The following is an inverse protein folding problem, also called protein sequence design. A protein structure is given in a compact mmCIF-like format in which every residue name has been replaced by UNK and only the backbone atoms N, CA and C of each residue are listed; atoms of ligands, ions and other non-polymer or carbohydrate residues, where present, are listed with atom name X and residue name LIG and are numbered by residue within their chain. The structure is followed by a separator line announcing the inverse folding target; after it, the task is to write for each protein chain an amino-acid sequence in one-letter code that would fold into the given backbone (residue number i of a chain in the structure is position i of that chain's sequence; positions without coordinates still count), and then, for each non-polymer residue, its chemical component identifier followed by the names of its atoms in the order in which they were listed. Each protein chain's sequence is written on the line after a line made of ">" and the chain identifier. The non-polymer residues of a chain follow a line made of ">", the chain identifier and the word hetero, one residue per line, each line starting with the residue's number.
data_IF_725728389990
#
_entry.id   IF_725728389990
#
_cell.length_a   1.000
_cell.length_b   1.000
_cell.length_c   1.000
_cell.angle_alpha   90.00
_cell.angle_beta   90.00
_cell.angle_gamma   90.00
#
_symmetry.space_group_name_H-M   'P 1'
#
loop_
_entity.id
_entity.type
_entity.pdbx_description
1 polymer ?
#
# COMPACT_ATOMS: atom_id res chain seq x y z
N UNK A 1 22.63 67.49 9.92
CA UNK A 1 23.76 68.46 8.77
C UNK A 1 24.47 67.28 8.18
N UNK A 2 23.58 66.56 7.11
CA UNK A 2 24.31 65.55 6.43
C UNK A 2 24.75 65.52 5.74
N UNK A 3 26.42 65.63 5.64
CA UNK A 3 27.47 66.36 4.94
C UNK A 3 27.54 64.69 3.93
N UNK A 4 26.85 65.05 2.48
CA UNK A 4 27.62 64.39 1.03
C UNK A 4 29.05 64.45 0.66
N UNK A 5 29.79 63.55 1.21
CA UNK A 5 31.03 63.56 0.25
C UNK A 5 30.85 63.22 -1.04
N UNK A 6 31.38 63.95 -2.21
CA UNK A 6 31.06 63.57 -3.20
C UNK A 6 32.59 63.58 -3.63
N UNK A 7 33.51 62.66 -3.84
CA UNK A 7 34.77 62.31 -4.51
C UNK A 7 34.64 62.29 -6.24
N UNK A 8 35.62 62.71 -6.18
CA UNK A 8 35.70 63.21 -8.08
C UNK A 8 35.62 61.71 -8.77
N UNK A 9 35.36 61.80 -9.73
CA UNK A 9 35.63 60.73 -11.03
C UNK A 9 36.31 60.62 -11.38
N UNK A 10 37.00 59.28 -11.17
CA UNK A 10 38.62 58.45 -11.48
C UNK A 10 38.27 57.12 -11.68
N UNK A 11 37.92 56.16 -12.93
CA UNK A 11 37.97 55.11 -13.10
C UNK A 11 37.29 54.05 -12.41
N UNK A 12 37.59 54.18 -11.16
CA UNK A 12 37.01 52.65 -10.48
C UNK A 12 35.33 53.51 -9.34
N UNK A 13 34.20 52.76 -9.53
CA UNK A 13 32.82 53.48 -9.16
C UNK A 13 33.07 53.81 -8.11
N UNK A 14 31.80 55.05 -8.02
CA UNK A 14 30.90 56.05 -7.40
C UNK A 14 30.82 55.19 -5.89
N UNK A 15 31.84 56.16 -5.22
CA UNK A 15 31.55 55.80 -3.69
C UNK A 15 30.23 56.69 -3.08
N UNK A 16 29.66 56.33 -2.58
CA UNK A 16 28.22 57.12 -1.61
C UNK A 16 28.67 56.27 -0.62
N UNK A 17 29.06 56.69 0.96
CA UNK A 17 29.58 56.55 1.73
C UNK A 17 28.29 57.46 2.86
N UNK A 18 27.04 56.77 3.30
CA UNK A 18 26.68 57.55 4.62
C UNK A 18 27.07 57.47 6.02
N UNK A 19 27.16 58.28 6.68
CA UNK A 19 28.01 58.34 7.49
C UNK A 19 26.38 58.63 8.53
N UNK A 20 26.19 57.75 9.64
CA UNK A 20 24.81 57.99 10.61
C UNK A 20 25.98 57.36 11.46
N UNK A 21 25.61 58.10 12.67
CA UNK A 21 26.01 57.93 14.31
C UNK A 21 27.37 56.61 14.47
N UNK A 22 28.61 57.49 13.67
CA UNK A 22 29.82 57.00 14.13
C UNK A 22 29.98 55.31 13.32
N UNK A 23 28.86 54.57 13.07
CA UNK A 23 29.73 53.43 11.99
C UNK A 23 29.21 53.75 10.72
N UNK A 24 30.59 53.25 9.49
CA UNK A 24 30.15 53.21 8.54
C UNK A 24 29.50 51.63 8.23
N UNK A 25 28.77 52.44 6.83
CA UNK A 25 27.76 51.19 6.50
C UNK A 25 28.05 51.04 4.94
N UNK A 26 29.05 50.18 4.92
CA UNK A 26 29.50 49.54 3.47
C UNK A 26 28.82 48.69 3.10
N UNK A 27 27.56 49.95 2.13
CA UNK A 27 27.10 49.01 0.75
C UNK A 27 27.84 48.17 0.21
N UNK A 28 27.58 46.86 -0.18
CA UNK A 28 28.50 45.95 -0.91
C UNK A 28 28.51 46.69 -2.31
N UNK A 29 29.90 46.82 -2.49
CA UNK A 29 30.90 47.44 -3.56
C UNK A 29 30.12 46.11 -4.99
N UNK A 30 29.41 46.91 -5.76
CA UNK A 30 29.67 45.34 -7.06
C UNK A 30 30.81 46.24 -8.11
N UNK A 31 30.96 45.53 -8.73
CA UNK A 31 32.33 45.66 -9.76
C UNK A 31 31.04 46.47 -11.49
N UNK A 32 32.09 46.98 -12.39
CA UNK A 32 31.00 47.17 -13.59
C UNK A 32 30.05 46.24 -14.01
N UNK A 33 30.66 44.93 -14.08
CA UNK A 33 29.95 43.59 -14.76
C UNK A 33 29.45 43.03 -13.76
N UNK A 34 28.43 43.74 -12.18
CA UNK A 34 27.82 43.48 -11.46
C UNK A 34 27.89 42.27 -10.30
N UNK A 35 29.49 42.19 -10.37
CA UNK A 35 29.96 40.95 -9.40
C UNK A 35 30.87 41.78 -8.40
N UNK A 36 30.65 41.58 -6.97
CA UNK A 36 31.06 42.21 -6.00
C UNK A 36 32.57 41.47 -5.60
N UNK A 37 33.83 41.77 -4.79
CA UNK A 37 35.02 41.78 -4.97
C UNK A 37 35.15 39.70 -5.02
N UNK A 38 34.31 39.14 -4.35
CA UNK A 38 34.50 38.01 -4.31
C UNK A 38 33.73 36.90 -4.95
N UNK A 39 33.06 37.78 -6.25
CA UNK A 39 33.20 37.11 -7.73
C UNK A 39 31.30 36.79 -7.48
N UNK A 40 30.02 37.23 -6.72
CA UNK A 40 29.19 37.09 -6.23
C UNK A 40 28.13 38.10 -6.82
N UNK A 41 26.95 38.09 -7.68
CA UNK A 41 26.55 38.92 -7.99
C UNK A 41 25.86 39.46 -6.47
N UNK A 42 24.48 40.49 -7.39
CA UNK A 42 23.39 40.83 -5.97
C UNK A 42 22.70 39.87 -5.34
N UNK A 43 22.50 39.14 -5.90
CA UNK A 43 21.44 38.12 -5.11
C UNK A 43 22.23 37.13 -4.86
N UNK A 44 23.96 36.67 -4.49
CA UNK A 44 24.34 35.93 -4.21
C UNK A 44 24.94 34.81 -4.70
N UNK A 45 25.09 35.16 -6.17
CA UNK A 45 25.62 34.07 -7.20
C UNK A 45 26.45 34.37 -7.90
N UNK A 46 27.78 32.83 -8.21
CA UNK A 46 28.70 33.58 -8.80
C UNK A 46 28.47 33.50 -10.46
N UNK A 47 29.54 33.12 -10.87
CA UNK A 47 29.60 33.57 -12.15
C UNK A 47 29.07 32.78 -13.40
N UNK A 48 28.76 31.39 -12.81
CA UNK A 48 28.64 30.07 -13.08
C UNK A 48 26.97 29.77 -12.50
N UNK A 49 26.62 30.65 -12.09
CA UNK A 49 24.85 31.01 -11.45
C UNK A 49 24.63 30.05 -10.25
N UNK A 50 26.22 29.67 -8.93
CA UNK A 50 25.91 29.27 -7.86
C UNK A 50 26.20 29.92 -6.45
N UNK A 51 25.37 29.73 -5.52
CA UNK A 51 25.78 30.84 -4.26
C UNK A 51 26.94 29.88 -3.81
N UNK A 52 27.08 30.48 -2.37
CA UNK A 52 28.08 30.01 -1.70
C UNK A 52 28.20 28.64 -1.04
N UNK A 53 26.78 28.26 -1.00
CA UNK A 53 26.48 26.92 -0.84
C UNK A 53 26.79 25.64 -2.36
N UNK A 54 27.06 26.50 -3.27
CA UNK A 54 26.92 26.06 -4.64
C UNK A 54 25.85 25.39 -5.13
N UNK A 55 24.74 25.72 -5.22
CA UNK A 55 23.72 25.47 -5.49
C UNK A 55 23.13 26.81 -6.53
N UNK A 56 22.81 26.79 -7.44
CA UNK A 56 21.96 27.35 -8.33
C UNK A 56 20.79 28.34 -7.90
N UNK A 57 20.29 28.89 -8.88
CA UNK A 57 18.70 29.77 -8.13
C UNK A 57 18.16 28.99 -7.82
N UNK A 58 17.70 27.47 -8.58
CA UNK A 58 16.36 26.26 -8.64
C UNK A 58 17.20 25.45 -7.56
N UNK A 59 17.81 25.56 -6.73
CA UNK A 59 18.07 25.04 -5.48
C UNK A 59 18.87 23.16 -6.00
N UNK A 60 19.75 23.51 -6.98
CA UNK A 60 20.41 22.27 -7.55
C UNK A 60 22.24 22.49 -7.52
N UNK A 61 22.53 21.41 -7.19
CA UNK A 61 24.12 21.67 -7.07
C UNK A 61 24.84 21.65 -8.51
N UNK A 62 25.86 21.41 -8.94
CA UNK A 62 27.06 21.53 -10.06
C UNK A 62 26.38 20.22 -11.14
N UNK A 63 26.23 19.39 -10.12
CA UNK A 63 26.43 18.01 -10.51
C UNK A 63 24.49 17.90 -10.51
N UNK A 64 23.49 18.81 -10.57
CA UNK A 64 22.24 18.87 -10.99
C UNK A 64 21.31 18.14 -10.05
N UNK A 65 21.97 17.96 -8.40
CA UNK A 65 21.02 17.15 -7.61
C UNK A 65 20.69 18.48 -6.57
N UNK A 66 19.31 18.78 -6.42
CA UNK A 66 18.95 19.08 -4.91
C UNK A 66 19.18 18.97 -3.18
N UNK A 67 19.37 19.92 -2.62
CA UNK A 67 19.96 19.18 -1.14
C UNK A 67 19.84 18.02 -0.61
N UNK A 68 18.33 17.27 -1.01
CA UNK A 68 18.19 16.21 -0.52
C UNK A 68 18.59 14.90 -1.71
N UNK A 69 19.46 15.34 -3.26
CA UNK A 69 20.08 14.33 -3.26
C UNK A 69 19.48 13.95 -4.54
N UNK A 70 18.40 14.45 -5.00
CA UNK A 70 17.34 14.52 -6.55
C UNK A 70 17.49 15.42 -7.60
N UNK A 71 17.87 15.07 -9.01
CA UNK A 71 17.90 15.68 -9.56
C UNK A 71 16.42 16.49 -10.40
N UNK A 72 16.34 17.34 -11.56
CA UNK A 72 15.17 17.38 -11.77
C UNK A 72 14.27 17.08 -11.63
N UNK A 73 14.26 15.62 -12.56
CA UNK A 73 13.07 14.91 -12.46
C UNK A 73 13.14 14.11 -11.21
N UNK A 74 13.20 14.27 -10.29
CA UNK A 74 12.69 13.76 -9.41
C UNK A 74 13.66 12.81 -8.83
N UNK A 75 14.63 12.03 -9.09
CA UNK A 75 15.63 11.15 -9.38
C UNK A 75 16.52 11.37 -8.55
N UNK A 76 17.61 10.60 -7.67
CA UNK A 76 18.23 10.46 -7.42
C UNK A 76 19.81 10.15 -8.02
N UNK A 77 20.92 9.90 -8.04
CA UNK A 77 22.12 9.50 -8.23
C UNK A 77 22.22 7.93 -8.92
N UNK A 78 21.13 7.44 -8.27
CA UNK A 78 20.76 5.33 -8.74
C UNK A 78 19.75 5.50 -9.64
N UNK A 79 18.70 6.22 -9.70
CA UNK A 79 17.64 6.53 -10.24
C UNK A 79 16.48 6.20 -9.66
N UNK A 80 16.09 6.44 -8.48
CA UNK A 80 14.77 5.90 -7.53
C UNK A 80 14.53 7.38 -7.41
N UNK A 81 13.03 7.45 -7.08
CA UNK A 81 12.37 8.47 -6.97
C UNK A 81 12.43 9.07 -5.70
N UNK A 82 11.80 9.76 -4.76
CA UNK A 82 11.96 10.18 -3.56
C UNK A 82 10.67 9.26 -2.51
N UNK A 83 10.28 8.36 -3.57
CA UNK A 83 9.59 7.01 -2.77
C UNK A 83 10.80 5.57 -2.96
N UNK A 84 11.82 5.84 -3.36
CA UNK A 84 12.58 4.68 -3.27
C UNK A 84 12.46 4.06 -4.84
N UNK A 85 11.73 4.30 -5.69
CA UNK A 85 11.15 3.66 -6.84
C UNK A 85 11.85 4.07 -8.40
N UNK A 86 12.58 3.33 -9.32
CA UNK A 86 13.11 3.69 -10.05
C UNK A 86 12.02 3.76 -11.56
N UNK A 87 12.36 4.63 -12.60
CA UNK A 87 11.73 4.62 -13.64
C UNK A 87 10.28 3.97 -14.24
N UNK A 88 10.80 2.55 -13.65
CA UNK A 88 10.02 1.38 -14.25
C UNK A 88 9.03 1.06 -13.10
N UNK A 89 9.39 1.71 -11.72
CA UNK A 89 7.98 1.44 -10.45
C UNK A 89 8.39 0.16 -9.36
N UNK A 90 9.87 0.41 -10.00
CA UNK A 90 10.68 -1.01 -9.24
C UNK A 90 11.54 -0.63 -7.57
N UNK A 91 11.48 -1.11 -6.74
CA UNK A 91 12.32 -0.49 -5.16
C UNK A 91 13.57 -0.94 -5.54
N UNK A 92 14.63 -0.78 -4.82
CA UNK A 92 16.18 -0.59 -4.96
C UNK A 92 16.15 -2.67 -4.88
N UNK A 93 15.21 -3.15 -4.10
CA UNK A 93 15.34 -4.47 -4.32
C UNK A 93 14.66 -5.10 -5.55
N UNK A 94 14.35 -4.39 -6.73
CA UNK A 94 13.72 -5.09 -7.76
C UNK A 94 12.44 -5.17 -7.42
N UNK A 95 11.25 -4.61 -6.67
CA UNK A 95 9.86 -5.14 -6.25
C UNK A 95 9.22 -3.88 -6.99
N UNK A 96 7.83 -4.05 -7.07
CA UNK A 96 6.89 -3.09 -6.99
C UNK A 96 6.57 -2.51 -6.12
N UNK A 97 5.53 -1.35 -6.54
CA UNK A 97 4.95 -1.27 -5.30
C UNK A 97 3.85 -2.06 -4.64
N UNK A 98 3.24 -3.36 -5.19
CA UNK A 98 2.73 -4.74 -4.65
C UNK A 98 3.26 -5.28 -4.24
N UNK A 99 4.81 -5.01 -4.13
CA UNK A 99 6.35 -6.16 -3.52
C UNK A 99 6.44 -7.42 -4.30
N UNK A 100 6.04 -7.49 -6.03
CA UNK A 100 6.73 -7.81 -6.86
C UNK A 100 7.50 -8.12 -7.36
N UNK A 101 8.52 -9.02 -8.46
CA UNK A 101 9.25 -8.44 -8.82
C UNK A 101 8.93 -8.38 -10.57
N UNK A 102 9.79 -7.85 -11.48
CA UNK A 102 10.07 -7.94 -12.59
C UNK A 102 8.87 -9.76 -13.44
N UNK A 103 9.09 -10.94 -12.85
CA UNK A 103 8.55 -11.91 -13.26
C UNK A 103 7.06 -12.18 -12.21
N UNK A 104 6.42 -11.22 -11.35
CA UNK A 104 5.42 -11.07 -10.83
C UNK A 104 5.56 -12.15 -9.47
N UNK A 105 6.63 -12.42 -9.25
CA UNK A 105 7.02 -12.97 -7.71
C UNK A 105 7.44 -12.17 -6.32
N UNK A 106 6.75 -12.27 -5.50
CA UNK A 106 7.34 -11.95 -4.46
C UNK A 106 8.65 -12.45 -3.58
N UNK A 107 9.15 -11.72 -2.58
CA UNK A 107 10.25 -12.13 -2.38
C UNK A 107 10.41 -13.16 -1.47
N UNK A 108 8.84 -14.02 -0.99
CA UNK A 108 9.11 -15.63 -1.18
C UNK A 108 9.09 -16.57 -2.36
N UNK A 109 8.67 -15.91 -3.25
CA UNK A 109 8.82 -16.88 -4.85
C UNK A 109 7.26 -17.17 -4.90
N UNK A 110 6.65 -16.14 -4.81
CA UNK A 110 5.34 -16.72 -5.10
C UNK A 110 4.45 -15.56 -5.86
N UNK A 111 3.50 -16.28 -6.62
CA UNK A 111 2.96 -14.86 -7.62
C UNK A 111 1.48 -14.31 -6.62
N UNK A 112 1.18 -13.61 -7.35
CA UNK A 112 -0.01 -12.94 -6.62
C UNK A 112 -1.15 -13.54 -6.69
N UNK A 113 -1.70 -14.85 -6.59
CA UNK A 113 -2.22 -15.92 -6.88
C UNK A 113 -1.64 -17.03 -5.73
N UNK A 114 -0.55 -16.18 -4.76
CA UNK A 114 0.05 -16.94 -3.73
C UNK A 114 0.79 -18.85 -4.16
N UNK A 115 1.42 -19.13 -5.47
CA UNK A 115 1.69 -19.91 -5.91
C UNK A 115 3.26 -19.73 -6.46
N UNK A 116 4.12 -20.84 -6.01
CA UNK A 116 5.62 -20.57 -6.50
C UNK A 116 5.51 -20.96 -8.27
N UNK A 117 6.26 -21.83 -8.67
CA UNK A 117 6.43 -22.15 -9.87
C UNK A 117 6.26 -23.37 -10.03
N UNK A 118 6.07 -24.29 -9.42
CA UNK A 118 5.90 -25.29 -8.78
C UNK A 118 4.02 -25.62 -9.11
N UNK A 119 3.18 -24.38 -8.48
CA UNK A 119 2.46 -24.59 -8.19
C UNK A 119 1.79 -24.56 -7.03
N UNK A 120 2.83 -24.43 -5.75
CA UNK A 120 2.26 -25.18 -4.56
C UNK A 120 1.97 -23.47 -3.60
N UNK A 121 1.44 -23.22 -3.12
CA UNK A 121 0.99 -22.32 -2.22
C UNK A 121 1.70 -22.42 -1.00
N UNK A 122 2.00 -21.20 -0.23
CA UNK A 122 2.42 -20.98 1.12
C UNK A 122 2.22 -22.11 2.01
N UNK A 123 1.62 -22.90 1.81
CA UNK A 123 1.77 -23.90 3.36
C UNK A 123 1.34 -25.76 2.60
N UNK A 124 1.80 -25.76 1.16
CA UNK A 124 2.37 -27.16 0.39
C UNK A 124 1.34 -27.66 -0.15
N UNK A 125 -0.16 -27.16 -0.57
CA UNK A 125 -1.23 -27.61 -1.58
C UNK A 125 -0.98 -26.90 -2.38
N UNK A 126 -1.25 -27.68 -4.11
CA UNK A 126 -1.45 -28.03 -5.07
C UNK A 126 -2.58 -27.80 -5.60
N UNK A 127 -2.83 -27.35 -6.48
CA UNK A 127 -4.22 -27.44 -7.28
C UNK A 127 -5.12 -28.75 -7.56
N UNK A 128 -4.96 -29.86 -7.54
CA UNK A 128 -5.38 -30.75 -7.36
C UNK A 128 -5.79 -31.02 -5.98
N UNK A 129 -5.30 -30.81 -4.90
CA UNK A 129 -5.62 -31.05 -3.25
C UNK A 129 -6.96 -29.55 -3.07
N UNK A 130 -7.00 -28.01 -3.87
CA UNK A 130 -8.08 -27.21 -3.51
C UNK A 130 -9.27 -28.08 -4.64
N UNK A 131 -9.27 -28.92 -6.11
CA UNK A 131 -10.22 -29.17 -6.62
C UNK A 131 -10.68 -30.03 -5.90
N UNK A 132 -9.86 -31.17 -5.21
CA UNK A 132 -10.58 -32.09 -4.14
C UNK A 132 -11.52 -32.07 -2.97
N UNK A 133 -10.77 -30.99 -2.16
CA UNK A 133 -11.73 -30.15 -1.04
C UNK A 133 -12.90 -29.34 -1.45
N UNK A 134 -12.66 -28.62 -2.81
CA UNK A 134 -14.16 -27.94 -2.87
C UNK A 134 -15.34 -28.69 -3.93
N UNK A 135 -14.82 -29.85 -4.19
CA UNK A 135 -15.58 -30.95 -4.58
C UNK A 135 -16.26 -31.38 -3.32
N UNK A 136 -15.42 -31.77 -2.62
CA UNK A 136 -16.11 -32.18 -1.20
C UNK A 136 -17.46 -30.91 -0.37
N UNK A 137 -16.88 -29.70 -0.54
CA UNK A 137 -17.16 -28.46 -0.12
C UNK A 137 -18.75 -28.63 -0.65
N UNK A 138 -19.08 -28.97 -1.77
CA UNK A 138 -20.13 -28.90 -2.78
C UNK A 138 -20.90 -30.04 -2.65
N UNK A 139 -20.10 -31.39 -2.58
CA UNK A 139 -21.56 -32.46 -2.02
C UNK A 139 -21.88 -32.26 -0.87
N UNK A 140 -20.77 -31.51 0.17
CA UNK A 140 -21.56 -31.30 1.32
C UNK A 140 -22.78 -30.12 1.57
N UNK A 141 -22.43 -28.94 0.58
CA UNK A 141 -23.66 -28.24 0.38
C UNK A 141 -24.96 -28.64 0.01
N UNK A 142 -24.70 -29.61 -1.18
CA UNK A 142 -26.01 -30.14 -1.82
C UNK A 142 -26.20 -31.43 -0.56
N UNK A 143 -25.98 -31.75 0.18
CA UNK A 143 -26.08 -32.63 1.07
C UNK A 143 -27.11 -31.48 2.06
N UNK A 144 -26.90 -30.30 2.19
CA UNK A 144 -27.61 -29.44 3.49
C UNK A 144 -28.78 -28.71 2.26
N UNK A 145 -28.88 -28.98 1.09
CA UNK A 145 -29.75 -28.31 0.13
C UNK A 145 -31.12 -29.66 0.17
N UNK A 146 -30.39 -30.53 0.45
CA UNK A 146 -31.49 -31.79 0.34
C UNK A 146 -31.81 -32.09 1.85
N UNK A 147 -31.87 -31.52 3.02
CA UNK A 147 -32.04 -31.54 4.42
C UNK A 147 -33.09 -30.33 4.53
N UNK A 148 -32.51 -28.76 3.86
CA UNK A 148 -33.63 -28.06 3.43
C UNK A 148 -35.02 -28.39 3.03
N UNK A 149 -34.98 -29.28 1.50
CA UNK A 149 -36.04 -29.67 1.00
C UNK A 149 -36.68 -30.72 1.70
N UNK A 150 -36.41 -31.47 2.92
CA UNK A 150 -36.88 -32.51 3.44
C UNK A 150 -37.57 -31.52 5.07
N UNK A 151 -37.33 -30.49 4.85
CA UNK A 151 -37.53 -29.60 6.43
C UNK A 151 -36.37 -29.80 7.71
N UNK A 152 -35.98 -30.64 7.02
CA UNK A 152 -34.53 -30.90 8.47
C UNK A 152 -34.09 -29.76 8.62
N UNK A 153 -34.39 -28.43 8.39
CA UNK A 153 -33.67 -27.41 8.62
C UNK A 153 -32.57 -26.81 9.55
N UNK A 154 -32.58 -27.33 11.20
CA UNK A 154 -31.78 -27.84 12.51
C UNK A 154 -30.39 -28.22 11.74
N UNK A 155 -30.70 -29.23 10.68
CA UNK A 155 -29.33 -29.93 10.46
C UNK A 155 -28.55 -29.49 9.15
N UNK A 156 -29.80 -28.91 8.38
CA UNK A 156 -29.03 -27.92 7.45
C UNK A 156 -28.33 -26.63 7.70
N UNK A 157 -28.42 -25.88 8.84
CA UNK A 157 -27.73 -24.55 9.55
C UNK A 157 -26.52 -24.97 10.39
N UNK A 158 -26.45 -26.03 10.42
CA UNK A 158 -25.35 -27.02 11.01
C UNK A 158 -24.41 -27.08 10.05
N UNK A 159 -24.49 -28.33 9.43
CA UNK A 159 -24.11 -28.79 8.57
C UNK A 159 -23.27 -27.31 7.15
N UNK A 160 -24.47 -25.90 7.38
CA UNK A 160 -23.65 -25.15 6.07
C UNK A 160 -22.94 -24.15 7.23
N UNK A 161 -23.20 -24.61 8.90
CA UNK A 161 -22.04 -23.29 9.35
C UNK A 161 -20.66 -23.88 9.50
N UNK A 162 -20.58 -25.39 9.53
CA UNK A 162 -19.86 -26.19 9.53
C UNK A 162 -18.29 -26.27 8.14
N UNK A 163 -19.62 -26.51 7.08
CA UNK A 163 -18.73 -26.04 5.58
C UNK A 163 -18.14 -24.71 5.30
N UNK A 164 -19.04 -23.58 5.61
CA UNK A 164 -18.09 -21.98 5.64
C UNK A 164 -17.07 -21.97 6.90
N UNK A 165 -17.17 -22.55 7.54
CA UNK A 165 -15.78 -22.67 8.25
C UNK A 165 -14.84 -23.57 7.59
N UNK A 166 -14.94 -24.11 7.36
CA UNK A 166 -13.72 -25.50 6.38
C UNK A 166 -13.26 -24.40 5.20
N UNK A 167 -14.38 -23.86 4.49
CA UNK A 167 -14.03 -22.77 3.16
C UNK A 167 -13.12 -21.57 3.61
N UNK A 168 -13.54 -21.21 4.96
CA UNK A 168 -12.61 -19.95 5.72
C UNK A 168 -10.95 -20.23 6.06
N UNK A 169 -11.32 -21.88 6.51
CA UNK A 169 -9.56 -22.36 6.81
C UNK A 169 -9.27 -22.62 5.58
N UNK A 170 -9.59 -22.48 4.48
CA UNK A 170 -9.08 -23.39 3.47
C UNK A 170 -8.61 -21.70 2.43
N UNK A 171 -9.39 -20.83 2.64
CA UNK A 171 -9.10 -19.20 2.15
C UNK A 171 -8.03 -18.72 3.01
N UNK A 172 -7.99 -19.23 4.04
CA UNK A 172 -6.71 -18.28 4.96
C UNK A 172 -5.32 -19.08 5.04
N UNK A 173 -5.70 -20.30 5.25
CA UNK A 173 -4.39 -21.39 4.77
C UNK A 173 -3.67 -20.88 3.22
N UNK A 174 -4.30 -20.82 2.08
CA UNK A 174 -4.01 -20.57 0.74
C UNK A 174 -3.50 -18.98 1.08
N UNK A 175 -3.46 -18.18 1.83
CA UNK A 175 -3.20 -16.55 1.66
C UNK A 175 -2.13 -16.61 2.71
N UNK A 176 -1.88 -17.90 3.20
CA UNK A 176 -0.70 -18.12 4.44
C UNK A 176 -0.53 -17.61 5.98
N UNK A 177 -2.00 -17.16 6.26
CA UNK A 177 -2.39 -16.94 7.36
C UNK A 177 -2.41 -18.06 8.77
N UNK A 178 -2.10 -18.23 9.30
CA UNK A 178 -2.17 -18.43 10.69
C UNK A 178 -3.27 -18.98 11.35
N UNK A 179 -3.69 -19.99 11.33
CA UNK A 179 -5.25 -20.14 11.89
C UNK A 179 -4.87 -20.98 13.91
N UNK A 180 -5.13 -20.33 14.26
CA UNK A 180 -5.14 -20.27 15.76
C UNK A 180 -6.16 -21.57 16.51
N UNK A 181 -5.70 -22.58 17.00
CA UNK A 181 -6.71 -23.77 18.15
C UNK A 181 -7.94 -23.08 18.17
N UNK A 182 -9.25 -23.43 17.94
CA UNK A 182 -10.23 -22.97 18.84
C UNK A 182 -10.71 -21.41 17.90
N UNK A 183 -10.34 -20.94 17.05
CA UNK A 183 -11.09 -20.10 16.13
C UNK A 183 -12.32 -20.39 15.60
N UNK A 184 -13.04 -19.49 15.67
CA UNK A 184 -14.65 -19.40 15.16
C UNK A 184 -14.43 -19.06 14.17
N UNK A 185 -15.82 -19.20 13.86
CA UNK A 185 -16.55 -18.37 12.14
C UNK A 185 -16.57 -17.11 12.69
N UNK A 186 -16.86 -15.85 13.48
CA UNK A 186 -16.56 -14.61 13.38
C UNK A 186 -15.11 -14.62 13.30
N UNK A 187 -14.00 -14.92 14.08
CA UNK A 187 -12.41 -14.79 14.07
C UNK A 187 -12.22 -14.79 12.76
N UNK A 188 -12.44 -15.76 12.18
CA UNK A 188 -12.12 -16.05 10.25
C UNK A 188 -12.57 -15.18 9.70
N UNK A 189 -13.59 -14.46 9.99
CA UNK A 189 -14.66 -13.32 8.66
C UNK A 189 -13.77 -12.69 9.53
N UNK A 190 -13.14 -11.87 10.50
CA UNK A 190 -12.87 -10.52 11.44
C UNK A 190 -11.28 -10.84 10.42
N UNK A 191 -10.65 -12.03 10.41
CA UNK A 191 -9.19 -11.72 9.76
C UNK A 191 -9.49 -11.52 8.40
N UNK A 192 -10.09 -12.20 7.54
CA UNK A 192 -10.57 -11.98 5.70
C UNK A 192 -10.83 -10.61 5.49
N UNK A 193 -11.54 -9.71 6.42
CA UNK A 193 -12.20 -8.62 6.05
C UNK A 193 -10.97 -7.57 6.51
N UNK A 194 -10.21 -8.08 7.38
CA UNK A 194 -9.15 -6.68 8.18
C UNK A 194 -7.59 -7.13 7.22
N UNK A 195 -7.50 -8.48 6.59
CA UNK A 195 -6.35 -8.95 5.32
C UNK A 195 -7.22 -8.61 4.01
N UNK A 196 -8.21 -8.38 3.66
CA UNK A 196 -8.49 -8.08 2.74
C UNK A 196 -8.78 -9.20 1.58
N UNK A 197 -8.95 -9.97 2.30
CA UNK A 197 -8.85 -11.90 1.55
C UNK A 197 -9.72 -12.24 1.22
N UNK A 198 -11.34 -11.53 1.08
CA UNK A 198 -12.42 -11.53 0.76
C UNK A 198 -13.19 -10.97 0.53
N UNK A 199 -13.78 -10.24 -0.52
CA UNK A 199 -14.86 -9.33 -0.61
C UNK A 199 -15.67 -8.54 0.63
N UNK A 200 -15.46 -7.38 0.71
CA UNK A 200 -16.20 -6.94 1.61
C UNK A 200 -17.81 -7.56 2.14
N UNK A 201 -18.53 -7.44 0.68
CA UNK A 201 -19.86 -8.00 0.66
C UNK A 201 -19.87 -9.62 0.98
N UNK A 202 -19.09 -10.12 0.46
CA UNK A 202 -19.01 -11.74 0.56
C UNK A 202 -18.79 -11.74 2.42
N UNK A 203 -18.19 -11.08 2.80
CA UNK A 203 -17.79 -10.92 4.16
C UNK A 203 -18.99 -10.73 5.15
N UNK A 204 -19.95 -9.75 4.84
CA UNK A 204 -20.92 -9.34 5.39
C UNK A 204 -22.23 -10.35 5.33
N UNK A 205 -22.58 -10.96 4.05
CA UNK A 205 -23.14 -12.15 3.70
C UNK A 205 -22.68 -13.21 5.04
N UNK A 206 -21.17 -13.12 5.28
CA UNK A 206 -21.14 -14.60 5.95
C UNK A 206 -20.78 -14.64 7.73
N UNK A 207 -21.00 -12.78 7.70
CA UNK A 207 -21.87 -12.48 9.06
C UNK A 207 -23.00 -12.73 9.52
N UNK A 208 -23.96 -12.33 8.21
CA UNK A 208 -25.28 -12.70 8.84
C UNK A 208 -25.41 -14.26 8.26
N UNK A 209 -24.65 -15.34 8.17
CA UNK A 209 -24.87 -16.89 7.51
C UNK A 209 -24.48 -16.96 9.44
N UNK A 210 -23.19 -16.66 9.93
CA UNK A 210 -22.86 -16.52 11.19
C UNK A 210 -24.05 -16.75 12.27
N UNK A 211 -24.57 -15.45 11.98
CA UNK A 211 -26.05 -15.13 13.14
C UNK A 211 -26.79 -15.79 12.81
N UNK A 212 -27.63 -16.63 11.70
CA UNK A 212 -28.61 -17.51 11.81
C UNK A 212 -28.75 -18.58 11.96
N UNK A 213 -26.99 -19.29 11.90
CA UNK A 213 -26.63 -20.58 12.08
C UNK A 213 -26.33 -20.06 13.70
N UNK A 214 -25.79 -19.87 14.38
CA UNK A 214 -25.49 -19.31 15.44
C UNK A 214 -26.84 -19.87 16.34
N UNK A 215 -28.35 -19.41 16.24
CA UNK A 215 -29.23 -19.33 16.96
C UNK A 215 -29.78 -21.28 17.34
N UNK A 216 -28.60 -21.82 17.38
CA UNK A 216 -29.05 -23.03 17.66
C UNK A 216 -28.63 -23.79 19.08
N UNK A 217 -28.08 -23.03 19.87
CA UNK A 217 -27.82 -23.30 20.81
C UNK A 217 -28.74 -22.76 22.04
N UNK A 218 -29.35 -23.86 22.13
CA UNK A 218 -30.61 -23.82 23.35
C UNK A 218 -31.60 -22.09 23.58
N UNK A 219 -33.02 -21.90 23.04
CA UNK A 219 -33.73 -21.59 23.24
C UNK A 219 -35.09 -21.28 22.86
N UNK A 220 -35.99 -21.57 23.02
CA UNK A 220 -37.61 -21.01 22.54
C UNK A 220 -37.47 -20.81 20.97
N UNK A 221 -39.11 -21.55 20.98
CA UNK A 221 -39.92 -21.43 19.24
C UNK A 221 -39.34 -20.55 18.47
N UNK A 222 -38.25 -20.10 18.09
CA UNK A 222 -37.86 -19.31 16.78
C UNK A 222 -38.07 -20.27 15.31
N UNK A 223 -39.31 -20.17 14.83
CA UNK A 223 -39.65 -20.96 13.38
C UNK A 223 -38.65 -20.90 12.64
N UNK A 224 -37.46 -21.71 12.24
CA UNK A 224 -36.42 -21.59 11.24
C UNK A 224 -37.15 -21.72 10.09
N UNK A 225 -37.21 -19.79 9.01
CA UNK A 225 -37.52 -20.13 7.81
C UNK A 225 -36.61 -20.87 6.94
N UNK A 226 -37.51 -21.39 6.08
CA UNK A 226 -36.67 -21.89 4.74
C UNK A 226 -35.66 -20.99 4.25
N UNK A 227 -36.78 -19.86 4.08
CA UNK A 227 -36.21 -18.39 3.45
C UNK A 227 -34.63 -17.97 4.24
N UNK A 228 -34.17 -18.12 5.74
CA UNK A 228 -33.24 -17.69 6.33
C UNK A 228 -31.92 -19.22 5.81
N UNK A 229 -32.28 -20.11 6.03
CA UNK A 229 -31.47 -21.41 5.42
C UNK A 229 -31.20 -21.42 3.82
N UNK A 230 -32.32 -20.68 3.01
CA UNK A 230 -32.03 -20.07 1.56
C UNK A 230 -31.19 -19.13 1.70
N UNK A 231 -30.83 -17.93 2.11
CA UNK A 231 -29.74 -17.43 2.54
C UNK A 231 -28.55 -17.85 2.72
N UNK A 232 -28.42 -18.84 3.98
CA UNK A 232 -27.12 -19.44 4.35
C UNK A 232 -26.73 -20.47 3.45
N UNK A 233 -27.55 -21.01 2.99
CA UNK A 233 -26.75 -21.63 1.72
C UNK A 233 -26.17 -21.21 0.57
N UNK A 234 -27.02 -20.17 0.06
CA UNK A 234 -26.61 -19.46 -1.26
C UNK A 234 -25.05 -18.75 -0.72
N UNK A 235 -25.04 -18.08 0.57
CA UNK A 235 -23.66 -17.67 0.79
C UNK A 235 -22.53 -18.07 0.99
N UNK A 236 -22.93 -19.82 1.36
CA UNK A 236 -21.84 -20.91 1.39
C UNK A 236 -21.69 -20.99 0.02
N UNK A 237 -22.52 -21.08 -0.63
CA UNK A 237 -22.13 -21.47 -2.36
C UNK A 237 -21.38 -19.77 -3.06
N UNK A 238 -21.52 -19.82 -2.85
CA UNK A 238 -20.67 -18.16 -2.94
C UNK A 238 -19.04 -18.02 -2.77
N UNK A 239 -18.97 -18.54 -1.40
CA UNK A 239 -17.98 -18.75 -0.55
C UNK A 239 -16.46 -19.66 -1.11
N UNK A 240 -18.04 -21.08 -1.54
CA UNK A 240 -17.03 -22.05 -2.49
C UNK A 240 -16.46 -21.49 -3.87
N UNK A 241 -17.29 -20.73 -4.12
CA UNK A 241 -17.38 -20.46 -5.59
C UNK A 241 -15.95 -19.23 -5.24
N UNK A 242 -15.56 -18.50 -4.65
CA UNK A 242 -15.02 -17.54 -4.34
C UNK A 242 -13.31 -18.47 -4.18
N UNK A 243 -13.71 -19.02 -3.27
CA UNK A 243 -12.56 -20.03 -2.68
C UNK A 243 -11.68 -21.00 -4.18
N UNK A 244 -12.57 -21.32 -5.40
CA UNK A 244 -12.37 -21.76 -6.54
C UNK A 244 -11.92 -20.52 -7.71
N UNK A 245 -12.07 -19.82 -7.04
CA UNK A 245 -11.33 -18.31 -8.42
C UNK A 245 -10.38 -18.05 -7.63
N UNK A 246 -9.70 -18.45 -6.18
CA UNK A 246 -8.51 -17.80 -5.57
C UNK A 246 -7.51 -18.89 -5.90
N UNK A 247 -7.75 -20.10 -5.78
CA UNK A 247 -7.30 -21.02 -5.76
C UNK A 247 -6.99 -21.96 -7.27
#
# INVERSE_FOLDING_TARGET
>A
MNILLRFGAGLFGTAVAAFIGGKLYSEHYYKEDGFNPNGYDRDGYDREGFNEDGFDREGYNRAGFDKRGFNRDGYDQEGYDRSGYDSQGFDRRGFDHNGFNSDGLDSSGYNRKGYNNDGIDRVGFDFGYYSSAIKEMRELAQKAHGQMKRGELPYAFRDIRVDAEKVLKAILRHNGKRIDKGENLSDMIYKCKRSKLVPLELCEKLDGLRFRCNDTQHDTEVEKSYNEAHFCYKTLCEAIDYLEEIT
#
